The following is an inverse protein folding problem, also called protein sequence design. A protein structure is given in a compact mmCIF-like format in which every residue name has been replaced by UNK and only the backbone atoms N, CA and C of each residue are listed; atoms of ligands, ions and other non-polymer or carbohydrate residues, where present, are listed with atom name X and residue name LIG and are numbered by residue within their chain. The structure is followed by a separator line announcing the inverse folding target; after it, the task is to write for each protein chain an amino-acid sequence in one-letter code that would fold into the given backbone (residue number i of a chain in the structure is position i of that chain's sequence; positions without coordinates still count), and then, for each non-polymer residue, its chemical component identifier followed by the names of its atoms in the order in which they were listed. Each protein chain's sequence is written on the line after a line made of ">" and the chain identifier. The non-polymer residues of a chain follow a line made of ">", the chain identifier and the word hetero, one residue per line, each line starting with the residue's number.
data_IF_439320217196
#
_entry.id   IF_439320217196
#
_cell.length_a   1.000
_cell.length_b   1.000
_cell.length_c   1.000
_cell.angle_alpha   90.00
_cell.angle_beta   90.00
_cell.angle_gamma   90.00
#
_symmetry.space_group_name_H-M   'P 1'
#
loop_
_entity.id
_entity.type
_entity.pdbx_description
1 polymer ?
#
# COMPACT_ATOMS: atom_id res chain seq x y z
N UNK A 1 22.67 0.65 -21.63
CA UNK A 1 22.82 2.22 -21.39
C UNK A 1 21.23 1.92 -20.46
N UNK A 2 22.06 2.64 -18.96
CA UNK A 2 21.20 2.07 -17.80
C UNK A 2 20.86 3.90 -17.44
N UNK A 3 19.34 4.31 -17.59
CA UNK A 3 18.68 5.37 -17.18
C UNK A 3 17.82 5.14 -15.97
N UNK A 4 18.87 4.59 -15.02
CA UNK A 4 18.21 4.57 -13.54
C UNK A 4 18.64 5.98 -12.26
N UNK A 5 17.71 7.45 -12.99
CA UNK A 5 17.09 8.33 -12.29
C UNK A 5 16.51 8.34 -10.94
N UNK A 6 16.72 7.41 -10.13
CA UNK A 6 16.33 7.17 -9.00
C UNK A 6 17.49 8.50 -8.11
N UNK A 7 17.11 10.01 -8.60
CA UNK A 7 17.54 10.63 -8.03
C UNK A 7 18.24 11.25 -6.59
N UNK A 8 19.41 12.06 -6.35
CA UNK A 8 19.41 11.65 -5.22
C UNK A 8 18.63 13.14 -4.46
N UNK A 9 17.78 12.57 -4.28
CA UNK A 9 16.71 13.46 -2.91
C UNK A 9 16.30 12.93 -1.34
N UNK A 10 17.64 12.94 -1.12
CA UNK A 10 17.44 13.13 0.37
C UNK A 10 17.69 14.03 0.47
N UNK A 11 16.57 15.31 0.26
CA UNK A 11 16.99 16.87 0.34
C UNK A 11 16.94 16.61 2.60
N UNK A 12 17.81 17.23 2.72
CA UNK A 12 17.99 17.43 4.57
C UNK A 12 16.72 17.39 4.54
N UNK A 13 16.56 16.80 6.14
CA UNK A 13 14.91 16.73 6.09
C UNK A 13 14.26 18.20 6.85
N UNK A 14 13.43 18.66 6.01
CA UNK A 14 12.47 19.65 5.48
C UNK A 14 12.10 19.93 7.28
N UNK A 15 12.71 20.96 8.25
CA UNK A 15 11.85 21.15 9.22
C UNK A 15 10.35 22.03 8.60
N UNK A 16 8.66 21.66 9.03
CA UNK A 16 7.89 22.34 8.38
C UNK A 16 7.94 23.51 9.38
N UNK A 17 7.29 24.84 8.65
CA UNK A 17 7.17 25.83 9.61
C UNK A 17 5.54 26.25 9.44
N UNK A 18 5.01 26.78 10.18
CA UNK A 18 3.55 27.05 10.34
C UNK A 18 2.97 28.41 8.92
N UNK A 19 2.15 27.53 8.14
CA UNK A 19 2.19 28.32 7.15
C UNK A 19 1.16 29.75 7.65
N UNK A 20 0.44 29.38 8.68
CA UNK A 20 -1.04 30.38 9.18
C UNK A 20 -0.03 31.49 9.80
N UNK A 21 0.88 31.56 10.52
CA UNK A 21 2.26 32.17 10.61
C UNK A 21 2.75 33.19 9.93
N UNK A 22 3.13 32.38 9.05
CA UNK A 22 3.96 33.01 7.53
C UNK A 22 2.83 34.14 6.70
N UNK A 23 1.95 33.69 6.59
CA UNK A 23 0.61 34.64 6.14
C UNK A 23 0.68 35.94 6.48
N UNK A 24 1.20 36.30 7.87
CA UNK A 24 1.48 37.29 8.53
C UNK A 24 3.01 37.46 9.01
N UNK A 25 3.50 37.18 8.36
CA UNK A 25 5.23 37.50 8.23
C UNK A 25 5.85 36.96 9.37
N UNK A 26 5.37 36.20 10.09
CA UNK A 26 5.85 35.42 11.18
C UNK A 26 6.61 34.20 10.74
N UNK A 27 7.94 33.75 11.06
CA UNK A 27 8.39 32.43 10.94
C UNK A 27 8.14 31.42 12.54
N UNK A 28 7.21 30.64 12.36
CA UNK A 28 7.13 29.78 13.51
C UNK A 28 7.44 28.04 12.94
N UNK A 29 7.90 27.43 14.12
CA UNK A 29 8.41 25.83 13.87
C UNK A 29 7.16 25.44 14.03
N UNK A 30 6.05 24.24 12.65
CA UNK A 30 5.28 23.64 12.91
C UNK A 30 5.07 22.78 14.30
N UNK A 31 5.91 21.90 14.82
CA UNK A 31 6.02 21.07 15.75
C UNK A 31 5.84 21.70 17.24
N UNK A 32 5.02 21.48 17.86
CA UNK A 32 4.32 22.23 19.22
C UNK A 32 3.49 23.53 18.86
N UNK A 33 3.40 23.80 17.72
CA UNK A 33 2.85 25.47 17.50
C UNK A 33 1.61 25.32 17.15
N UNK A 34 0.89 23.95 17.03
CA UNK A 34 -0.75 23.97 16.39
C UNK A 34 -1.46 24.73 17.35
N UNK A 35 -1.44 24.27 18.71
CA UNK A 35 -2.41 24.57 19.53
C UNK A 35 -1.97 26.25 20.23
N UNK A 36 -1.02 26.63 20.16
CA UNK A 36 -0.41 28.04 20.40
C UNK A 36 0.03 28.99 19.42
N UNK A 37 -0.97 28.44 18.14
CA UNK A 37 -0.61 29.27 17.50
C UNK A 37 -1.70 30.88 17.32
N UNK A 38 -1.23 32.16 17.18
CA UNK A 38 -1.98 33.24 17.44
C UNK A 38 -2.99 33.61 16.43
N UNK A 39 -3.15 33.14 15.59
CA UNK A 39 -3.53 32.65 13.83
C UNK A 39 -3.89 31.58 13.94
N UNK A 40 -4.35 30.57 14.62
CA UNK A 40 -5.06 29.65 14.79
C UNK A 40 -6.73 29.79 13.91
N UNK A 41 -7.45 30.24 15.11
CA UNK A 41 -8.45 31.37 14.25
C UNK A 41 -8.82 32.54 13.75
N UNK A 42 -7.29 32.79 13.12
CA UNK A 42 -7.74 34.28 12.10
C UNK A 42 -8.60 34.02 11.44
N UNK A 43 -9.46 35.46 10.96
CA UNK A 43 -10.80 35.27 10.09
C UNK A 43 -10.39 35.86 8.79
N UNK A 44 -8.97 36.29 8.52
CA UNK A 44 -8.37 37.09 7.16
C UNK A 44 -8.27 35.83 6.04
N UNK A 45 -8.84 36.58 4.89
CA UNK A 45 -9.04 36.02 3.45
C UNK A 45 -7.33 34.70 3.24
N UNK A 46 -6.55 35.70 3.62
CA UNK A 46 -5.06 34.58 3.14
C UNK A 46 -4.89 33.21 4.33
N UNK A 47 -5.64 33.49 5.66
CA UNK A 47 -5.72 31.97 6.65
C UNK A 47 -7.11 31.58 6.44
N UNK A 48 -7.82 31.91 5.32
CA UNK A 48 -8.74 30.64 4.99
C UNK A 48 -8.45 29.92 3.63
N UNK A 49 -7.58 30.65 3.12
CA UNK A 49 -7.00 30.31 1.70
C UNK A 49 -6.29 28.39 2.43
N UNK A 50 -5.29 29.03 3.64
CA UNK A 50 -4.28 27.92 3.97
C UNK A 50 -5.28 27.26 4.61
N UNK A 51 -6.29 27.60 5.38
CA UNK A 51 -7.23 26.16 6.32
C UNK A 51 -8.04 25.64 5.19
N UNK A 52 -8.26 26.24 4.04
CA UNK A 52 -8.74 25.29 2.85
C UNK A 52 -8.11 24.17 2.45
N UNK A 53 -6.59 24.56 1.84
CA UNK A 53 -5.56 24.33 1.42
C UNK A 53 -5.63 23.52 2.16
N UNK A 54 -5.07 23.12 3.92
CA UNK A 54 -4.95 22.07 4.72
C UNK A 54 -6.04 21.21 4.33
N UNK A 55 -7.52 21.15 4.49
CA UNK A 55 -8.49 20.06 4.03
C UNK A 55 -8.26 19.65 2.87
N UNK A 56 -8.07 19.91 1.54
CA UNK A 56 -7.93 19.17 0.75
C UNK A 56 -6.83 18.16 0.75
N UNK A 57 -5.42 19.05 1.46
CA UNK A 57 -4.48 17.75 1.12
C UNK A 57 -4.85 16.76 2.69
N UNK A 58 -5.51 16.93 3.22
CA UNK A 58 -5.97 15.69 4.11
C UNK A 58 -6.63 14.86 3.48
N UNK A 59 -7.67 15.20 2.51
CA UNK A 59 -8.10 14.87 1.62
C UNK A 59 -7.41 13.93 1.10
N UNK A 60 -6.68 14.14 0.49
CA UNK A 60 -5.66 14.08 -1.28
C UNK A 60 -5.24 12.48 -0.14
N UNK A 61 -4.25 12.98 1.05
CA UNK A 61 -3.42 12.08 1.75
C UNK A 61 -4.34 10.70 2.69
N UNK A 62 -5.63 11.23 2.23
CA UNK A 62 -6.87 9.64 2.73
C UNK A 62 -6.68 9.10 1.57
N UNK A 63 -6.99 9.37 0.77
CA UNK A 63 -7.51 8.50 -0.40
C UNK A 63 -5.82 7.71 -0.76
N UNK A 64 -4.80 9.07 -1.34
CA UNK A 64 -3.43 8.44 -1.35
C UNK A 64 -3.01 6.78 0.03
N UNK A 65 -3.32 7.21 1.09
CA UNK A 65 -3.29 6.04 2.05
C UNK A 65 -4.65 4.92 2.10
N UNK A 66 -5.24 5.11 1.76
CA UNK A 66 -6.43 4.23 1.02
C UNK A 66 -6.03 3.18 0.13
N UNK A 67 -5.72 3.32 -1.08
CA UNK A 67 -5.20 3.13 -2.28
C UNK A 67 -3.85 2.71 -1.97
N UNK A 68 -3.07 2.71 -1.34
CA UNK A 68 -1.76 1.93 -0.77
C UNK A 68 -2.05 0.92 0.25
N UNK A 69 -3.15 0.75 1.00
CA UNK A 69 -3.69 -0.01 1.92
C UNK A 69 -4.10 -1.19 0.49
N UNK A 70 -5.23 -0.95 -0.09
CA UNK A 70 -5.76 -1.50 -0.64
C UNK A 70 -5.01 -2.41 -2.16
N UNK A 71 -3.71 -1.65 -2.39
CA UNK A 71 -2.71 -2.10 -3.25
C UNK A 71 -1.85 -2.84 -2.59
N UNK A 72 -1.31 -3.04 -1.43
CA UNK A 72 -0.74 -3.91 -0.74
C UNK A 72 -2.13 -5.56 -0.23
N UNK A 73 -3.18 -4.91 -0.39
CA UNK A 73 -4.00 -6.23 -0.05
C UNK A 73 -4.31 -6.95 -1.17
N UNK A 74 -4.64 -6.39 -1.93
CA UNK A 74 -4.77 -7.10 -3.80
C UNK A 74 -3.74 -7.77 -4.10
N UNK A 75 -2.69 -7.30 -3.81
CA UNK A 75 -0.98 -8.08 -4.14
C UNK A 75 -1.20 -9.66 -2.98
N UNK A 76 -1.04 -8.92 -1.80
CA UNK A 76 -1.73 -10.35 -0.81
C UNK A 76 -2.69 -11.65 -1.42
N UNK A 77 -3.70 -10.91 -2.04
CA UNK A 77 -4.90 -11.81 -2.69
C UNK A 77 -4.33 -12.39 -3.53
N UNK A 78 -3.68 -11.84 -4.79
CA UNK A 78 -3.10 -12.05 -5.67
C UNK A 78 -2.15 -13.68 -5.59
N UNK A 79 -1.44 -13.33 -4.47
CA UNK A 79 -0.15 -14.28 -4.37
C UNK A 79 -0.69 -15.74 -4.28
N UNK A 80 -2.25 -15.57 -3.59
CA UNK A 80 -2.42 -16.84 -2.39
C UNK A 80 -3.47 -17.19 -3.12
N UNK A 81 -4.01 -16.25 -4.10
CA UNK A 81 -5.02 -17.26 -5.54
C UNK A 81 -3.40 -18.14 -6.41
N UNK A 82 -2.87 -17.29 -6.62
CA UNK A 82 -1.65 -18.18 -7.56
C UNK A 82 -1.16 -19.38 -6.90
N UNK A 83 -1.14 -19.28 -5.25
CA UNK A 83 -0.34 -20.53 -5.04
C UNK A 83 -1.73 -21.43 -5.06
N UNK A 84 -2.54 -21.04 -4.58
CA UNK A 84 -4.26 -22.42 -4.65
C UNK A 84 -3.98 -22.87 -6.25
N UNK A 85 -4.27 -22.45 -6.65
CA UNK A 85 -4.30 -22.62 -8.39
C UNK A 85 -2.85 -23.40 -8.56
N UNK A 86 -1.34 -23.08 -7.70
CA UNK A 86 -0.70 -24.41 -8.30
C UNK A 86 -0.84 -25.20 -7.59
N UNK A 87 -0.94 -25.47 -6.64
CA UNK A 87 -1.02 -26.61 -6.09
C UNK A 87 -2.53 -27.36 -6.25
N UNK A 88 -3.33 -26.97 -6.79
CA UNK A 88 -4.51 -27.38 -7.46
C UNK A 88 -4.01 -28.39 -8.77
N UNK A 89 -3.04 -27.47 -9.68
CA UNK A 89 -2.19 -28.50 -11.01
C UNK A 89 -1.51 -29.43 -10.24
N UNK A 90 -1.14 -29.50 -9.04
CA UNK A 90 0.01 -30.20 -8.92
C UNK A 90 -0.73 -31.42 -8.23
N UNK A 91 -1.76 -31.51 -7.68
CA UNK A 91 -2.38 -32.28 -7.19
C UNK A 91 -3.09 -33.23 -8.85
N UNK A 92 -3.61 -32.48 -9.69
CA UNK A 92 -4.09 -32.84 -11.02
C UNK A 92 -2.69 -33.91 -11.88
N UNK A 93 -1.64 -33.71 -11.42
CA UNK A 93 -0.68 -34.38 -11.70
C UNK A 93 -0.42 -35.82 -10.87
N UNK A 94 -1.01 -35.80 -9.53
CA UNK A 94 -0.50 -36.83 -8.73
C UNK A 94 -1.69 -37.79 -8.94
N UNK A 95 -2.82 -37.49 -8.94
CA UNK A 95 -3.74 -38.48 -9.85
C UNK A 95 -3.78 -39.10 -10.90
N UNK A 96 -2.85 -38.50 -11.91
CA UNK A 96 -2.08 -39.20 -12.78
C UNK A 96 -1.27 -40.83 -12.49
N UNK A 97 -0.96 -40.57 -11.29
CA UNK A 97 -0.08 -41.39 -11.19
C UNK A 97 -0.62 -42.82 -10.22
N UNK A 98 -1.55 -42.17 -9.40
CA UNK A 98 -2.55 -42.98 -8.82
C UNK A 98 -3.33 -43.63 -9.49
N UNK A 99 -3.91 -43.08 -10.42
CA UNK A 99 -5.00 -44.06 -11.80
C UNK A 99 -4.00 -45.10 -12.31
N UNK A 100 -2.89 -44.83 -12.41
CA UNK A 100 -1.92 -46.27 -12.76
C UNK A 100 -1.38 -47.39 -11.98
N UNK A 101 -1.48 -47.39 -10.99
CA UNK A 101 -1.09 -48.29 -9.97
C UNK A 101 -2.36 -48.98 -9.82
N UNK A 102 -3.37 -48.14 -9.60
CA UNK A 102 -4.67 -48.94 -9.36
C UNK A 102 -5.01 -49.87 -10.35
N UNK A 103 -4.69 -50.08 -11.88
CA UNK A 103 -4.86 -51.24 -13.19
C UNK A 103 -3.62 -52.44 -12.61
N UNK A 104 -2.64 -52.50 -12.37
CA UNK A 104 -1.64 -53.26 -11.93
C UNK A 104 -2.42 -54.07 -10.49
N UNK A 105 -3.57 -53.91 -9.84
CA UNK A 105 -3.71 -54.49 -8.74
C UNK A 105 -4.84 -55.21 -9.17
N UNK A 106 -5.51 -55.70 -10.33
CA UNK A 106 -6.66 -56.37 -11.03
C UNK A 106 -5.58 -57.26 -11.32
N UNK A 107 -4.61 -57.55 -12.37
CA UNK A 107 -3.92 -58.68 -12.58
C UNK A 107 -3.41 -59.10 -11.84
N UNK A 108 -3.36 -59.38 -10.93
CA UNK A 108 -2.66 -60.20 -9.50
C UNK A 108 -3.65 -61.26 -8.84
N UNK A 109 -5.09 -60.75 -8.44
CA UNK A 109 -6.25 -61.75 -8.32
C UNK A 109 -6.79 -62.29 -8.85
N UNK A 110 -6.22 -62.32 -10.59
CA UNK A 110 -7.32 -63.16 -11.38
C UNK A 110 -6.75 -64.71 -11.74
N UNK A 111 -5.44 -65.13 -11.06
CA UNK A 111 -5.00 -66.67 -11.41
C UNK A 111 -5.30 -67.77 -10.53
N UNK A 112 -6.70 -67.44 -9.50
CA UNK A 112 -6.99 -68.32 -8.46
C UNK A 112 -8.19 -68.46 -8.34
N UNK A 113 -9.10 -68.44 -9.41
CA UNK A 113 -10.27 -69.65 -9.51
C UNK A 113 -10.39 -70.05 -11.06
#
# INVERSE_FOLDING_TARGET
>A
MMKNVVAMTHCLERVPNCQKCGQHGQKSRLKGHKRLCPFKDCPCAKCQVVSERQKLMADQIKIRRRQRKDSIINLQRDHLASTINAAAAQIGQMNFGLSGLSLLCESVFGEIL
#
